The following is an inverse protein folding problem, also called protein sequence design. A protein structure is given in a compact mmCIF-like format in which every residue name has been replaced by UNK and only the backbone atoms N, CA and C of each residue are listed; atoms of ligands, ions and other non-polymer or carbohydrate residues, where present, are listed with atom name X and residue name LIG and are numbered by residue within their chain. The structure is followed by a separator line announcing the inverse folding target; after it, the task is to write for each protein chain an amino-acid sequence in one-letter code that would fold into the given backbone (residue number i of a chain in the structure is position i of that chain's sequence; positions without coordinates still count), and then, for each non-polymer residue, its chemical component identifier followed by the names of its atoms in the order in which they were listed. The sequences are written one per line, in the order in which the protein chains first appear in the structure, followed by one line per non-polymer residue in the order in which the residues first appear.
data_IF_718732154142
#
_entry.id   IF_718732154142
#
_cell.length_a   1.000
_cell.length_b   1.000
_cell.length_c   1.000
_cell.angle_alpha   90.00
_cell.angle_beta   90.00
_cell.angle_gamma   90.00
#
_symmetry.space_group_name_H-M   'P 1'
#
loop_
_entity.id
_entity.type
_entity.pdbx_description
1 polymer ?
#
# COMPACT_ATOMS: atom_id res chain seq x y z
N UNK A 1 23.47 -11.94 3.99
CA UNK A 1 23.21 -12.32 5.52
C UNK A 1 21.95 -12.23 5.79
N UNK A 2 21.84 -13.36 6.66
CA UNK A 2 20.01 -13.80 6.92
C UNK A 2 19.13 -13.28 7.82
N UNK A 3 17.89 -12.82 7.70
CA UNK A 3 17.23 -12.75 8.55
C UNK A 3 17.15 -13.72 10.11
N UNK A 4 17.25 -12.45 11.26
CA UNK A 4 17.61 -13.10 12.27
C UNK A 4 16.11 -12.81 12.98
N UNK A 5 15.61 -13.85 13.84
CA UNK A 5 14.66 -13.63 14.89
C UNK A 5 15.02 -14.16 16.30
N UNK A 6 15.28 -12.79 17.34
CA UNK A 6 15.23 -13.07 18.99
C UNK A 6 17.21 -13.00 18.66
N UNK A 7 17.54 -12.28 17.53
CA UNK A 7 19.39 -11.92 17.55
C UNK A 7 19.94 -13.34 17.52
N UNK A 8 19.32 -14.35 16.49
CA UNK A 8 19.35 -15.50 16.34
C UNK A 8 19.25 -16.05 14.69
N UNK A 9 20.33 -16.37 13.70
CA UNK A 9 19.89 -16.16 12.34
C UNK A 9 18.35 -17.35 11.82
N UNK A 10 17.97 -16.90 10.79
CA UNK A 10 16.65 -17.93 10.92
C UNK A 10 17.14 -18.86 9.37
N UNK A 11 16.67 -20.48 9.93
CA UNK A 11 16.65 -20.71 8.48
C UNK A 11 15.69 -20.69 7.45
N UNK A 12 15.71 -20.11 6.64
CA UNK A 12 15.39 -19.83 5.28
C UNK A 12 14.66 -20.53 4.97
N UNK A 13 15.57 -22.29 4.86
CA UNK A 13 14.82 -22.75 4.18
C UNK A 13 12.94 -23.10 4.83
N UNK A 14 13.13 -23.66 6.08
CA UNK A 14 12.24 -23.68 7.01
C UNK A 14 11.21 -22.88 6.92
N UNK A 15 11.91 -21.68 7.23
CA UNK A 15 10.39 -20.54 7.01
C UNK A 15 10.17 -20.33 5.40
N UNK A 16 10.61 -20.76 4.23
CA UNK A 16 9.90 -20.28 3.41
C UNK A 16 9.11 -21.39 2.78
N UNK A 17 9.94 -22.63 3.42
CA UNK A 17 8.83 -24.00 3.22
C UNK A 17 7.22 -24.15 3.88
N UNK A 18 6.76 -22.21 4.72
CA UNK A 18 5.84 -22.90 5.40
C UNK A 18 4.68 -22.17 4.57
N UNK A 19 5.06 -21.57 3.57
CA UNK A 19 4.14 -20.75 2.23
C UNK A 19 4.04 -21.54 1.34
N UNK A 20 3.04 -21.07 0.08
CA UNK A 20 3.05 -21.52 -0.53
C UNK A 20 4.20 -21.15 -2.00
N UNK A 21 4.47 -21.76 -2.86
CA UNK A 21 5.71 -21.65 -3.63
C UNK A 21 4.81 -20.63 -4.55
N UNK A 22 5.88 -19.35 -5.02
CA UNK A 22 5.09 -17.87 -5.67
C UNK A 22 4.31 -16.83 -4.80
N UNK A 23 4.25 -17.91 -3.66
CA UNK A 23 3.36 -16.53 -2.69
C UNK A 23 3.74 -15.58 -2.48
N UNK A 24 3.27 -14.50 -1.92
CA UNK A 24 3.93 -13.28 -1.42
C UNK A 24 4.80 -13.56 -0.37
N UNK A 25 4.36 -14.06 0.59
CA UNK A 25 5.46 -14.59 2.11
C UNK A 25 6.53 -15.22 1.49
N UNK A 26 6.42 -16.22 0.72
CA UNK A 26 8.15 -17.06 0.58
C UNK A 26 8.75 -15.90 -0.12
N UNK A 27 8.02 -15.30 -1.59
CA UNK A 27 9.42 -14.53 -2.09
C UNK A 27 9.70 -13.31 -1.05
N UNK A 28 9.20 -12.83 -0.07
CA UNK A 28 10.01 -11.79 0.87
C UNK A 28 10.59 -12.38 1.28
N UNK A 29 10.73 -13.46 2.44
CA UNK A 29 11.46 -14.68 2.81
C UNK A 29 12.52 -14.80 2.11
N UNK A 30 12.74 -15.17 0.88
CA UNK A 30 13.79 -15.30 -0.16
C UNK A 30 14.74 -14.12 -0.83
N UNK A 31 13.58 -12.97 -0.67
CA UNK A 31 14.70 -12.04 -1.18
C UNK A 31 15.50 -11.29 0.14
N UNK A 32 14.93 -11.31 1.20
CA UNK A 32 15.34 -10.68 2.20
C UNK A 32 16.59 -12.05 3.07
N UNK A 33 16.35 -13.59 2.57
CA UNK A 33 17.31 -14.62 2.57
C UNK A 33 18.72 -14.24 1.90
N UNK A 34 18.71 -13.60 0.48
CA UNK A 34 19.17 -13.46 -0.04
C UNK A 34 20.21 -11.86 0.19
N UNK A 35 19.91 -11.45 1.06
CA UNK A 35 20.26 -10.00 1.06
C UNK A 35 21.36 -10.10 1.91
N UNK A 36 22.19 -8.56 1.28
CA UNK A 36 23.53 -8.34 1.94
C UNK A 36 23.41 -7.88 3.49
N UNK A 37 22.17 -7.56 4.10
CA UNK A 37 21.81 -6.91 4.87
C UNK A 37 21.02 -7.88 5.84
N UNK A 38 21.07 -7.61 7.54
CA UNK A 38 20.75 -8.00 8.08
C UNK A 38 19.79 -7.39 8.30
N UNK A 39 18.27 -8.18 8.55
CA UNK A 39 16.89 -7.82 8.87
C UNK A 39 16.36 -8.67 9.92
N UNK A 40 16.21 -7.76 11.30
CA UNK A 40 15.54 -8.22 12.57
C UNK A 40 14.76 -7.98 12.97
N UNK A 41 14.21 -9.57 13.69
CA UNK A 41 13.00 -9.43 14.18
C UNK A 41 12.74 -9.52 15.63
N UNK A 42 12.09 -8.99 16.36
CA UNK A 42 12.17 -9.11 18.16
C UNK A 42 11.65 -10.94 18.64
N UNK A 43 10.88 -11.22 17.29
CA UNK A 43 10.45 -12.89 17.52
C UNK A 43 9.69 -13.13 15.82
N UNK A 44 8.86 -14.07 16.18
CA UNK A 44 8.48 -15.00 14.79
C UNK A 44 7.78 -14.16 14.30
N UNK A 45 6.25 -13.95 15.46
CA UNK A 45 5.43 -12.92 15.43
C UNK A 45 5.59 -12.06 14.25
N UNK A 46 5.97 -11.64 14.70
CA UNK A 46 6.88 -10.22 14.12
C UNK A 46 7.31 -10.12 12.51
N UNK A 47 7.67 -11.27 12.62
CA UNK A 47 7.57 -11.25 10.75
C UNK A 47 6.62 -12.02 10.29
N UNK A 48 5.80 -12.83 10.45
CA UNK A 48 4.43 -13.25 10.53
C UNK A 48 3.89 -12.26 10.11
N UNK A 49 3.30 -11.48 10.66
CA UNK A 49 2.87 -10.40 10.42
C UNK A 49 3.24 -9.24 9.57
N UNK A 50 4.31 -8.79 9.43
CA UNK A 50 5.28 -8.07 7.91
C UNK A 50 4.62 -8.79 6.82
N UNK A 51 5.18 -10.40 6.51
CA UNK A 51 4.53 -11.12 5.75
C UNK A 51 2.78 -11.16 5.76
N UNK A 52 2.60 -11.58 6.20
CA UNK A 52 0.77 -11.14 5.90
C UNK A 52 0.50 -9.76 5.81
N UNK A 53 0.61 -8.37 6.45
CA UNK A 53 0.29 -7.33 6.21
C UNK A 53 0.97 -6.89 4.68
N UNK A 54 2.11 -7.38 4.35
CA UNK A 54 2.13 -7.06 2.76
C UNK A 54 1.81 -8.60 1.82
N UNK A 55 1.13 -9.49 1.62
CA UNK A 55 0.00 -10.00 1.44
C UNK A 55 -0.99 -9.57 1.41
N UNK A 56 -1.47 -8.81 2.49
CA UNK A 56 -2.77 -7.67 2.18
C UNK A 56 -2.50 -6.96 1.13
N UNK A 57 -1.57 -6.48 1.59
CA UNK A 57 -1.31 -5.36 0.23
C UNK A 57 -1.05 -5.17 -0.65
N UNK A 58 -0.28 -6.43 -1.13
CA UNK A 58 -0.85 -6.97 -2.62
C UNK A 58 -2.21 -7.63 -3.25
N UNK A 59 -2.94 -8.41 -1.96
CA UNK A 59 -4.41 -8.67 -2.34
C UNK A 59 -5.02 -7.32 -2.83
N UNK A 60 -5.14 -6.39 -1.77
CA UNK A 60 -5.55 -5.35 -2.10
C UNK A 60 -5.56 -4.40 -3.11
N UNK A 61 -4.03 -4.21 -3.44
CA UNK A 61 -4.29 -3.88 -5.09
C UNK A 61 -4.94 -4.14 -6.27
N UNK A 62 -4.95 -5.48 -5.77
CA UNK A 62 -5.79 -6.57 -7.29
C UNK A 62 -6.96 -6.41 -7.31
N UNK A 63 -7.52 -6.33 -5.47
CA UNK A 63 -8.79 -6.18 -5.20
C UNK A 63 -9.69 -4.24 -5.99
N UNK A 64 -8.65 -3.51 -5.81
CA UNK A 64 -8.78 -2.58 -6.17
C UNK A 64 -8.78 -1.67 -7.82
N UNK A 65 -7.76 -2.36 -8.25
CA UNK A 65 -8.37 -3.02 -9.92
C UNK A 65 -9.04 -3.68 -10.05
N UNK A 66 -10.01 -4.42 -9.56
CA UNK A 66 -10.96 -4.94 -10.15
C UNK A 66 -12.66 -4.26 -9.62
N UNK A 67 -12.15 -3.35 -8.83
CA UNK A 67 -13.14 -2.71 -8.22
C UNK A 67 -13.79 -2.00 -9.42
N UNK A 68 -13.10 -1.11 -10.34
CA UNK A 68 -13.86 -0.31 -11.22
C UNK A 68 -13.28 1.09 -10.88
N UNK A 69 -12.88 1.63 -9.54
CA UNK A 69 -12.24 3.28 -9.09
C UNK A 69 -11.72 4.01 -10.09
N UNK A 70 -12.65 4.64 -10.61
CA UNK A 70 -11.88 5.70 -11.36
C UNK A 70 -10.50 6.32 -11.27
N UNK A 71 -9.36 6.67 -12.36
CA UNK A 71 -8.61 7.63 -12.12
C UNK A 71 -9.62 9.28 -12.33
N UNK A 72 -9.05 9.94 -11.27
CA UNK A 72 -9.56 11.39 -11.52
C UNK A 72 -9.01 12.25 -10.64
N UNK A 73 -8.63 13.94 -11.44
CA UNK A 73 -7.75 14.46 -10.75
C UNK A 73 -8.49 14.89 -9.43
N UNK A 74 -8.08 15.98 -8.53
CA UNK A 74 -8.46 16.22 -7.10
C UNK A 74 -9.74 16.77 -7.36
N UNK A 75 -9.66 17.82 -8.25
CA UNK A 75 -11.03 18.55 -9.00
C UNK A 75 -12.29 17.71 -9.12
N UNK A 76 -12.27 16.37 -9.81
CA UNK A 76 -13.19 15.39 -10.50
C UNK A 76 -13.19 14.06 -9.79
N UNK A 77 -12.51 14.32 -8.17
CA UNK A 77 -13.00 13.44 -7.36
C UNK A 77 -14.54 13.30 -7.52
N UNK A 78 -14.88 11.68 -7.11
CA UNK A 78 -16.38 11.52 -6.62
C UNK A 78 -16.03 9.93 -5.67
N UNK A 79 -17.04 10.53 -4.76
CA UNK A 79 -17.04 9.01 -3.64
C UNK A 79 -18.95 9.18 -3.57
N UNK A 80 -19.28 7.57 -2.60
CA UNK A 80 -20.34 7.37 -2.55
C UNK A 80 -20.83 8.43 -1.61
N UNK A 81 -21.73 9.32 -1.62
CA UNK A 81 -22.33 9.78 -0.55
C UNK A 81 -23.15 9.31 0.75
N UNK A 82 -23.19 8.15 0.98
CA UNK A 82 -23.62 7.27 1.77
C UNK A 82 -22.27 6.88 3.13
N UNK A 83 -20.96 7.30 2.33
CA UNK A 83 -20.60 6.66 3.68
C UNK A 83 -19.26 7.99 4.22
N UNK A 84 -19.17 9.13 2.24
CA UNK A 84 -17.71 10.03 2.51
C UNK A 84 -18.99 11.14 2.26
N UNK A 85 -18.03 12.51 2.85
CA UNK A 85 -18.32 13.75 2.50
C UNK A 85 -17.36 14.28 1.48
N UNK A 86 -16.87 14.44 0.34
CA UNK A 86 -16.22 15.10 -0.67
C UNK A 86 -15.89 16.55 0.17
N UNK A 87 -14.77 16.75 0.19
CA UNK A 87 -13.97 18.24 0.66
C UNK A 87 -13.53 19.18 -0.77
N UNK A 88 -13.42 20.19 -0.29
CA UNK A 88 -13.04 21.22 -1.43
C UNK A 88 -11.75 20.92 -2.50
N UNK A 89 -10.84 20.45 -1.66
CA UNK A 89 -9.28 19.80 -1.40
C UNK A 89 -9.46 18.73 -3.04
N UNK A 90 -10.63 17.50 -2.60
CA UNK A 90 -11.00 16.66 -3.42
C UNK A 90 -10.94 15.12 -2.70
N UNK A 91 -10.61 15.83 -1.37
CA UNK A 91 -10.46 14.21 -0.44
C UNK A 91 -11.51 14.19 0.17
N UNK A 92 -11.45 12.68 0.63
CA UNK A 92 -12.98 11.79 1.47
C UNK A 92 -12.88 11.85 2.50
N UNK A 93 -13.51 12.61 3.49
CA UNK A 93 -14.04 12.69 4.73
C UNK A 93 -14.62 11.84 5.38
N UNK A 94 -14.41 11.02 6.06
CA UNK A 94 -15.62 10.13 6.57
C UNK A 94 -16.39 10.49 7.24
N UNK A 95 -18.21 9.83 6.93
CA UNK A 95 -18.93 11.00 7.94
C UNK A 95 -19.13 10.12 8.80
N UNK A 96 -19.48 11.04 9.89
CA UNK A 96 -19.94 10.71 11.50
C UNK A 96 -20.74 10.01 11.52
N UNK A 97 -20.20 8.70 12.22
CA UNK A 97 -21.22 7.51 12.95
C UNK A 97 -21.28 6.33 11.68
N UNK A 98 -20.21 6.72 10.59
CA UNK A 98 -20.52 5.54 9.51
C UNK A 98 -18.80 5.15 10.39
N UNK A 99 -19.43 3.26 9.82
CA UNK A 99 -18.20 2.31 10.46
C UNK A 99 -17.41 2.41 9.75
N UNK A 100 -15.71 2.66 9.54
CA UNK A 100 -14.60 2.87 9.15
C UNK A 100 -14.51 1.64 8.08
N UNK A 101 -14.95 0.12 8.53
CA UNK A 101 -14.72 -0.89 7.75
C UNK A 101 -15.64 -0.81 6.63
N UNK A 102 -17.00 -0.60 6.63
CA UNK A 102 -18.20 -0.35 6.03
C UNK A 102 -17.72 0.33 4.64
N UNK A 103 -17.18 1.61 5.44
CA UNK A 103 -16.81 2.91 4.16
C UNK A 103 -15.65 2.26 3.50
N UNK A 104 -14.60 1.79 3.75
CA UNK A 104 -13.48 0.71 3.16
C UNK A 104 -13.63 -0.16 2.26
N UNK A 105 -14.71 -1.00 2.82
CA UNK A 105 -15.45 -2.16 2.14
C UNK A 105 -16.17 -1.67 1.01
N UNK A 106 -16.89 -0.58 1.13
CA UNK A 106 -17.89 0.02 0.35
C UNK A 106 -16.79 0.20 -1.47
N UNK A 107 -16.09 1.16 -1.22
CA UNK A 107 -15.35 1.49 -2.10
C UNK A 107 -14.68 0.39 -3.01
N UNK A 108 -14.16 -0.69 -2.64
CA UNK A 108 -13.94 -2.02 -3.14
C UNK A 108 -15.00 -2.91 -3.91
N UNK A 109 -16.37 -2.66 -3.63
CA UNK A 109 -17.80 -3.58 -3.69
C UNK A 109 -18.42 -2.44 -5.12
N UNK A 110 -18.41 -0.99 -4.65
CA UNK A 110 -19.32 0.01 -5.67
C UNK A 110 -17.92 0.70 -5.98
N UNK A 111 -16.90 0.13 -6.36
CA UNK A 111 -15.60 0.95 -7.11
C UNK A 111 -16.40 2.49 -8.09
N UNK A 112 -17.41 1.58 -9.09
CA UNK A 112 -17.59 3.03 -10.16
C UNK A 112 -18.68 3.97 -9.47
N UNK A 113 -18.94 4.03 -8.50
CA UNK A 113 -19.08 5.68 -7.52
C UNK A 113 -18.16 6.37 -7.18
N UNK A 114 -16.44 6.01 -6.98
CA UNK A 114 -15.55 6.28 -7.23
C UNK A 114 -14.37 6.68 -7.97
N UNK A 115 -13.89 7.83 -7.44
CA UNK A 115 -12.73 8.04 -8.56
C UNK A 115 -12.46 8.83 -7.75
N UNK A 116 -10.58 8.74 -7.87
CA UNK A 116 -9.35 9.51 -7.52
C UNK A 116 -8.35 9.13 -8.07
N UNK A 117 -7.18 10.22 -7.32
CA UNK A 117 -5.98 9.91 -8.20
C UNK A 117 -5.10 9.03 -6.92
N UNK A 118 -3.91 8.93 -8.33
CA UNK A 118 -3.24 7.99 -7.60
C UNK A 118 -2.83 7.60 -6.19
N UNK A 119 -2.39 8.69 -5.40
CA UNK A 119 -1.67 8.35 -4.14
C UNK A 119 -2.54 8.51 -3.25
N UNK A 120 -3.96 8.98 -3.35
CA UNK A 120 -5.41 8.74 -2.62
C UNK A 120 -5.42 7.32 -2.58
N UNK A 121 -5.30 6.96 -3.58
CA UNK A 121 -5.37 5.14 -4.16
C UNK A 121 -4.63 3.73 -3.37
N UNK A 122 -3.50 4.54 -2.87
CA UNK A 122 -2.30 4.02 -2.43
C UNK A 122 -3.04 3.81 -1.02
N UNK A 123 -3.30 4.90 -0.12
CA UNK A 123 -3.80 5.23 0.81
C UNK A 123 -5.09 4.64 1.42
N UNK A 124 -5.64 3.98 0.38
CA UNK A 124 -7.35 2.88 0.24
C UNK A 124 -6.54 1.64 0.35
N UNK A 125 -5.45 0.92 -0.64
CA UNK A 125 -5.19 -0.33 -0.42
C UNK A 125 -4.34 0.01 0.94
N UNK A 126 -3.91 0.47 1.59
CA UNK A 126 -3.05 0.33 2.97
C UNK A 126 -4.38 0.48 3.95
N UNK A 127 -5.24 1.09 3.98
CA UNK A 127 -6.28 0.65 5.15
C UNK A 127 -7.43 -0.51 4.84
N UNK A 128 -7.26 -1.00 3.30
CA UNK A 128 -8.08 -2.13 3.17
C UNK A 128 -7.10 -3.43 3.42
N UNK A 129 -5.77 -3.36 3.68
CA UNK A 129 -4.69 -4.49 4.07
C UNK A 129 -4.77 -4.39 5.38
N UNK A 130 -5.11 -3.14 5.82
CA UNK A 130 -4.84 -3.47 7.28
C UNK A 130 -6.46 -4.08 7.91
N UNK A 131 -7.28 -3.75 7.32
CA UNK A 131 -8.86 -4.39 7.29
C UNK A 131 -8.84 -5.63 7.49
N UNK A 132 -8.25 -6.29 6.46
CA UNK A 132 -8.08 -7.79 6.63
C UNK A 132 -7.06 -8.65 7.82
N UNK A 133 -6.11 -7.79 8.00
CA UNK A 133 -5.14 -8.12 9.05
C UNK A 133 -6.03 -7.85 10.55
N UNK A 134 -6.73 -6.42 10.61
CA UNK A 134 -7.16 -6.35 12.17
C UNK A 134 -8.61 -7.20 12.05
N UNK A 135 -9.02 -7.14 13.50
CA UNK A 135 -10.61 -7.67 13.19
C UNK A 135 -11.05 -6.33 12.94
N UNK A 136 -12.04 -6.60 12.57
CA UNK A 136 -13.36 -5.30 12.25
C UNK A 136 -13.31 -4.55 13.33
N UNK A 137 -13.09 -4.39 14.66
CA UNK A 137 -13.73 -3.41 15.68
C UNK A 137 -12.54 -3.36 16.07
N UNK A 138 -11.70 -3.89 16.07
CA UNK A 138 -9.95 -3.29 15.72
C UNK A 138 -9.77 -2.20 15.31
N UNK A 139 -10.05 -2.38 14.26
CA UNK A 139 -10.34 -1.63 12.72
C UNK A 139 -10.74 -0.18 13.04
N UNK A 140 -12.47 -0.39 12.94
CA UNK A 140 -12.80 0.55 13.66
C UNK A 140 -12.48 1.56 14.56
N UNK A 141 -12.02 0.98 15.70
CA UNK A 141 -11.21 1.56 16.61
C UNK A 141 -9.86 2.40 16.45
N UNK A 142 -9.55 1.79 15.85
CA UNK A 142 -7.99 2.35 15.50
C UNK A 142 -7.86 3.67 14.75
N UNK A 143 -8.69 3.50 13.48
CA UNK A 143 -9.17 4.10 12.12
C UNK A 143 -10.68 4.51 12.55
N UNK A 144 -11.12 5.52 13.62
CA UNK A 144 -11.93 5.77 13.75
C UNK A 144 -12.24 7.02 13.05
N UNK A 145 -11.61 8.01 12.20
CA UNK A 145 -11.21 8.85 11.37
C UNK A 145 -10.62 9.04 10.44
N UNK A 146 -11.24 8.34 9.28
CA UNK A 146 -10.49 8.39 7.62
C UNK A 146 -10.57 9.65 7.31
N UNK A 147 -9.52 10.23 6.77
CA UNK A 147 -9.39 11.22 5.89
C UNK A 147 -8.52 10.86 4.39
N UNK A 148 -9.07 10.51 3.04
CA UNK A 148 -8.45 9.93 2.09
C UNK A 148 -7.93 11.22 1.36
N UNK A 149 -7.13 11.62 0.91
CA UNK A 149 -6.33 12.58 0.29
C UNK A 149 -4.49 12.86 0.42
N UNK A 150 -3.97 12.14 -0.73
CA UNK A 150 -3.20 12.75 -0.82
C UNK A 150 -1.61 12.41 -0.28
N UNK A 151 -0.62 13.18 0.09
CA UNK A 151 0.13 12.56 1.09
C UNK A 151 0.40 13.56 2.06
N UNK A 152 -0.56 14.48 2.46
CA UNK A 152 -0.61 15.72 3.28
C UNK A 152 -1.46 15.47 4.43
N UNK A 153 -2.79 14.38 4.26
CA UNK A 153 -3.17 14.41 4.76
C UNK A 153 -3.45 12.51 5.37
N UNK A 154 -2.61 11.62 5.96
CA UNK A 154 -2.39 10.49 6.55
C UNK A 154 -2.82 10.31 7.97
N UNK A 155 -3.45 8.81 8.02
CA UNK A 155 -3.32 8.43 9.64
C UNK A 155 -1.86 8.86 10.09
N UNK A 156 -1.96 8.98 11.75
CA UNK A 156 -0.70 8.89 12.38
C UNK A 156 0.07 7.37 12.08
N UNK A 157 -1.13 6.38 11.98
CA UNK A 157 -0.37 5.05 12.33
C UNK A 157 0.37 4.52 10.82
N UNK A 158 0.08 5.74 9.79
CA UNK A 158 -0.03 5.27 8.36
C UNK A 158 1.18 6.46 7.89
N UNK A 159 1.83 7.34 8.37
CA UNK A 159 2.30 8.36 8.43
C UNK A 159 3.47 8.11 7.30
N UNK A 160 4.39 7.08 7.67
CA UNK A 160 5.21 6.68 6.90
C UNK A 160 5.21 6.09 5.23
N UNK A 161 3.81 5.69 5.37
CA UNK A 161 3.77 5.03 3.65
C UNK A 161 4.31 6.38 2.64
N UNK A 162 3.65 8.00 2.91
CA UNK A 162 4.10 9.14 2.32
C UNK A 162 5.13 9.33 1.97
N UNK A 163 6.15 8.51 2.90
CA UNK A 163 7.71 9.00 3.13
C UNK A 163 8.34 7.89 1.83
N UNK A 164 9.18 8.65 0.88
CA UNK A 164 9.99 7.19 0.11
C UNK A 164 11.28 7.37 0.33
N UNK A 165 11.87 6.51 0.60
CA UNK A 165 13.33 6.30 1.31
C UNK A 165 14.02 5.14 0.66
N UNK A 166 15.72 5.23 0.80
CA UNK A 166 16.38 4.30 -0.14
C UNK A 166 16.26 2.73 0.84
N UNK A 167 16.59 1.58 0.01
CA UNK A 167 16.51 0.27 0.53
C UNK A 167 17.40 -0.30 -0.04
N UNK A 168 17.76 -1.72 0.46
CA UNK A 168 18.74 -2.92 0.07
C UNK A 168 18.03 -3.18 -1.00
N UNK A 169 16.94 -4.03 -0.40
CA UNK A 169 15.77 -4.52 -1.32
C UNK A 169 14.79 -4.27 -1.62
N UNK A 170 13.80 -4.45 -2.49
CA UNK A 170 12.46 -4.27 -2.81
C UNK A 170 11.63 -5.57 -2.57
N UNK A 171 10.42 -5.87 -1.97
CA UNK A 171 10.22 -6.76 -1.60
C UNK A 171 8.38 -6.45 -2.10
N UNK A 172 7.66 -7.37 -2.46
CA UNK A 172 5.93 -7.35 -2.61
C UNK A 172 5.46 -6.70 -1.45
N UNK A 173 4.67 -5.44 -1.89
CA UNK A 173 3.61 -4.77 -1.07
C UNK A 173 4.47 -3.64 -0.78
N UNK A 174 5.60 -3.65 -1.33
CA UNK A 174 6.36 -2.25 -1.56
C UNK A 174 5.56 -0.93 -2.07
N UNK A 175 4.95 0.53 -1.45
CA UNK A 175 4.87 1.39 -2.39
C UNK A 175 6.37 1.77 -3.36
N UNK A 176 6.27 1.68 -4.87
CA UNK A 176 7.28 2.22 -5.29
C UNK A 176 6.94 3.52 -6.50
N UNK A 177 7.81 4.25 -6.98
CA UNK A 177 7.62 5.55 -7.47
C UNK A 177 8.36 5.43 -9.08
N UNK A 178 7.48 5.56 -9.96
CA UNK A 178 8.10 6.01 -11.62
C UNK A 178 8.19 7.46 -11.45
N UNK A 179 9.26 8.04 -11.91
CA UNK A 179 9.74 9.44 -11.96
C UNK A 179 9.04 9.44 -13.31
N UNK A 180 8.83 10.68 -13.89
CA UNK A 180 8.91 11.26 -15.54
C UNK A 180 9.18 12.69 -15.34
N UNK A 181 10.64 12.59 -15.21
CA UNK A 181 11.25 14.34 -14.65
C UNK A 181 10.92 15.18 -16.26
N UNK A 182 10.79 14.69 -17.31
CA UNK A 182 10.61 15.67 -18.67
C UNK A 182 9.18 15.34 -19.14
N UNK A 183 8.34 15.43 -18.42
CA UNK A 183 6.98 15.47 -18.27
C UNK A 183 6.66 16.84 -19.14
N UNK A 184 5.65 16.97 -20.13
CA UNK A 184 4.82 17.98 -20.61
C UNK A 184 3.90 18.80 -19.35
N UNK A 185 4.57 19.96 -19.31
CA UNK A 185 3.88 20.90 -18.75
C UNK A 185 2.23 21.04 -18.10
N UNK A 186 1.31 20.55 -19.68
CA UNK A 186 0.23 21.11 -19.61
C UNK A 186 -0.64 19.67 -18.96
N UNK A 187 0.20 18.55 -18.57
CA UNK A 187 -0.64 17.62 -18.40
C UNK A 187 0.39 16.28 -17.18
N UNK A 188 0.57 17.37 -15.85
CA UNK A 188 1.28 17.34 -14.72
C UNK A 188 0.80 15.77 -14.22
N UNK A 189 -0.21 15.49 -14.20
CA UNK A 189 -0.57 14.27 -13.82
C UNK A 189 0.13 13.02 -14.66
N UNK A 190 1.48 13.05 -15.22
CA UNK A 190 1.95 12.23 -15.98
C UNK A 190 3.48 12.40 -15.26
N UNK A 191 3.80 13.18 -14.69
CA UNK A 191 5.19 13.26 -14.19
C UNK A 191 5.46 12.17 -13.45
N UNK A 192 4.99 11.10 -13.02
CA UNK A 192 5.22 10.09 -12.60
C UNK A 192 3.73 9.09 -12.00
N UNK A 193 4.00 8.09 -11.46
CA UNK A 193 2.75 6.97 -11.02
C UNK A 193 3.85 6.29 -9.64
N UNK A 194 2.86 6.56 -8.27
CA UNK A 194 2.54 5.54 -7.37
C UNK A 194 2.11 3.79 -7.91
N UNK A 195 2.63 3.36 -7.53
CA UNK A 195 2.78 1.94 -7.64
C UNK A 195 2.98 0.65 -6.37
N UNK A 196 2.07 -0.02 -6.65
CA UNK A 196 2.48 -1.37 -5.46
C UNK A 196 3.02 -2.18 -6.14
N UNK A 197 4.00 -2.76 -5.78
CA UNK A 197 4.95 -4.33 -6.44
C UNK A 197 3.78 -5.01 -5.69
N UNK A 198 3.67 -6.00 -6.95
CA UNK A 198 3.34 -7.16 -6.69
C UNK A 198 4.28 -8.38 -6.46
N UNK A 199 5.23 -8.27 -7.14
CA UNK A 199 6.48 -9.59 -6.12
C UNK A 199 6.79 -10.58 -7.56
N UNK A 200 6.20 -10.33 -8.92
CA UNK A 200 6.25 -11.07 -9.50
C UNK A 200 6.94 -10.21 -10.99
N UNK A 201 7.93 -8.68 -10.02
CA UNK A 201 8.00 -8.04 -11.56
C UNK A 201 6.88 -6.99 -12.38
N UNK A 202 5.50 -7.23 -11.79
CA UNK A 202 4.60 -6.40 -12.27
C UNK A 202 4.31 -5.64 -11.21
N UNK A 203 3.74 -4.62 -11.56
CA UNK A 203 3.23 -3.49 -10.11
C UNK A 203 1.96 -2.87 -10.82
N UNK A 204 1.12 -2.78 -10.17
CA UNK A 204 -0.01 -1.59 -9.96
C UNK A 204 -0.27 0.02 -9.76
N UNK A 205 -0.48 0.10 -10.80
CA UNK A 205 -0.54 2.17 -11.10
C UNK A 205 -1.61 1.97 -10.78
N UNK A 206 -2.38 3.12 -10.08
CA UNK A 206 -4.12 3.39 -10.00
C UNK A 206 -4.55 4.13 -11.43
N UNK A 207 -5.07 4.06 -12.48
CA UNK A 207 -5.54 4.63 -13.67
C UNK A 207 -4.93 4.29 -14.54
N UNK A 208 -3.30 3.39 -14.52
CA UNK A 208 -2.40 3.06 -15.60
C UNK A 208 -3.40 0.97 -15.88
N UNK A 209 -3.06 0.47 -14.38
CA UNK A 209 -3.41 -1.14 -14.19
C UNK A 209 -2.31 -1.49 -13.71
N UNK A 210 -2.43 -2.96 -14.25
CA UNK A 210 -1.04 -3.91 -13.95
C UNK A 210 -0.23 -4.14 -14.77
N UNK A 211 1.20 -3.76 -14.89
CA UNK A 211 2.16 -3.98 -15.98
C UNK A 211 3.62 -3.74 -15.10
N UNK A 212 4.55 -4.72 -16.26
CA UNK A 212 5.83 -4.32 -15.73
C UNK A 212 6.86 -3.08 -15.76
N UNK A 213 7.49 -2.77 -15.47
CA UNK A 213 8.48 -1.85 -15.55
C UNK A 213 8.66 -1.27 -16.88
N UNK A 214 8.56 -1.93 -17.69
CA UNK A 214 9.04 -1.46 -19.10
C UNK A 214 7.95 -0.76 -19.71
N UNK A 215 6.80 -1.65 -19.40
CA UNK A 215 5.70 -1.10 -20.13
C UNK A 215 5.34 0.53 -19.52
N UNK A 216 5.26 0.23 -18.08
CA UNK A 216 5.03 1.88 -17.33
C UNK A 216 5.84 2.59 -17.96
N UNK A 217 6.96 2.45 -17.99
CA UNK A 217 8.69 3.44 -18.68
C UNK A 217 7.66 4.03 -19.95
N UNK A 218 6.92 2.77 -20.93
CA UNK A 218 6.82 3.04 -22.46
C UNK A 218 5.83 4.13 -22.26
N UNK A 219 4.63 3.78 -21.36
CA UNK A 219 3.39 4.67 -20.91
C UNK A 219 3.60 6.00 -20.85
N UNK A 220 4.80 6.16 -19.76
CA UNK A 220 4.88 7.61 -18.96
C UNK A 220 5.81 8.54 -20.06
N UNK A 221 6.63 7.63 -20.96
CA UNK A 221 7.24 8.53 -21.80
C UNK A 221 6.21 9.27 -23.19
N UNK A 222 5.13 8.63 -23.40
CA UNK A 222 4.29 9.60 -24.46
C UNK A 222 3.91 10.52 -24.25
N UNK A 223 3.86 11.31 -22.62
CA UNK A 223 3.39 12.57 -21.62
C UNK A 223 4.65 13.08 -21.91
N UNK A 224 5.66 13.28 -22.70
CA UNK A 224 7.06 13.93 -22.21
C UNK A 224 6.83 15.23 -23.69
N UNK A 225 7.38 16.71 -22.73
CA UNK A 225 7.83 17.36 -23.14
C UNK A 225 8.34 17.30 -24.86
N UNK A 226 8.32 18.47 -25.33
CA UNK A 226 9.14 18.56 -26.94
C UNK A 226 10.49 18.18 -26.33
N UNK A 227 11.31 17.84 -26.75
CA UNK A 227 13.18 17.98 -26.67
C UNK A 227 13.39 17.25 -25.69
N UNK A 228 12.44 16.26 -25.13
CA UNK A 228 12.94 15.84 -24.02
C UNK A 228 13.74 14.60 -23.96
N UNK A 229 15.77 15.37 -22.97
CA UNK A 229 16.50 14.00 -22.93
C UNK A 229 16.25 13.53 -21.76
N UNK A 230 15.18 13.52 -21.17
CA UNK A 230 15.42 12.14 -19.55
C UNK A 230 14.49 11.24 -19.99
N UNK A 231 14.50 10.17 -19.85
CA UNK A 231 13.54 9.03 -19.86
C UNK A 231 12.59 9.08 -18.53
N UNK A 232 11.39 8.63 -18.46
CA UNK A 232 11.03 7.72 -17.49
C UNK A 232 11.79 6.86 -16.82
N UNK A 233 11.74 6.29 -15.49
CA UNK A 233 12.69 5.27 -14.81
C UNK A 233 12.18 5.06 -13.68
N UNK A 234 12.23 4.18 -12.80
CA UNK A 234 11.72 3.29 -11.56
C UNK A 234 12.53 3.75 -10.59
N UNK A 235 12.25 4.80 -9.52
CA UNK A 235 12.78 5.07 -8.44
C UNK A 235 13.49 3.64 -7.65
N UNK A 236 15.12 4.03 -7.15
CA UNK A 236 15.36 3.47 -6.29
C UNK A 236 15.27 3.94 -4.54
N UNK A 237 13.62 3.80 -4.67
CA UNK A 237 13.34 3.87 -3.00
C UNK A 237 12.15 3.44 -2.86
N UNK A 238 11.57 3.78 -1.32
CA UNK A 238 10.28 2.40 -1.21
C UNK A 238 9.69 3.43 -0.37
N UNK A 239 8.24 3.68 -0.27
CA UNK A 239 7.75 3.52 0.55
C UNK A 239 6.77 2.29 1.34
N UNK A 240 7.06 2.56 2.77
CA UNK A 240 6.53 1.57 4.00
C UNK A 240 5.64 1.81 4.61
N UNK A 241 4.90 1.22 5.55
CA UNK A 241 4.25 1.83 6.92
C UNK A 241 5.63 0.87 7.66
N UNK A 242 5.32 1.60 9.15
CA UNK A 242 5.71 1.24 10.25
C UNK A 242 5.24 -0.53 10.66
N UNK A 243 6.09 -1.11 9.85
CA UNK A 243 5.39 -2.59 9.71
C UNK A 243 5.20 -3.09 11.65
N UNK A 244 6.69 -2.10 12.74
CA UNK A 244 6.74 -2.28 13.97
C UNK A 244 5.61 -1.81 15.06
N UNK A 245 5.52 -0.19 14.48
CA UNK A 245 4.08 0.25 15.21
C UNK A 245 2.97 -0.50 14.76
N UNK A 246 2.89 -0.86 13.43
CA UNK A 246 1.68 -1.84 13.37
C UNK A 246 1.26 -3.36 13.61
N UNK A 247 2.43 -3.95 14.12
CA UNK A 247 2.81 -4.76 15.14
C UNK A 247 1.98 -4.83 16.54
N UNK A 248 2.76 -4.15 16.80
CA UNK A 248 2.36 -3.36 18.12
C UNK A 248 1.18 -3.13 18.80
N UNK A 249 0.57 -2.36 17.62
CA UNK A 249 -1.00 -2.45 17.56
C UNK A 249 -1.50 -3.63 17.46
N UNK A 250 -1.97 -4.19 16.84
CA UNK A 250 -2.11 -5.45 16.58
C UNK A 250 -1.87 -6.62 17.86
N UNK A 251 -0.68 -6.61 18.51
CA UNK A 251 -0.51 -7.43 20.01
C UNK A 251 -1.86 -6.91 20.79
N UNK A 252 -1.52 -5.43 21.35
CA UNK A 252 -1.87 -4.70 21.75
C UNK A 252 -3.42 -5.37 21.60
N UNK A 253 -4.07 -5.06 20.31
CA UNK A 253 -5.70 -5.02 19.85
C UNK A 253 -6.16 -6.49 19.90
N UNK A 254 -4.60 -7.70 19.91
CA UNK A 254 -5.41 -8.77 20.26
C UNK A 254 -5.33 -9.71 21.86
N UNK A 255 -4.42 -8.65 22.83
CA UNK A 255 -4.09 -8.84 24.15
C UNK A 255 -5.16 -8.62 24.93
N UNK A 256 -5.99 -7.13 24.93
CA UNK A 256 -7.08 -6.49 25.04
C UNK A 256 -8.78 -7.64 25.00
N UNK A 257 -8.56 -9.10 24.80
CA UNK A 257 -9.62 -9.72 24.73
C UNK A 257 -10.81 -9.29 25.27
N UNK A 258 -11.99 -9.11 24.58
CA UNK A 258 -13.41 -8.36 25.09
C UNK A 258 -14.02 -8.77 26.60
N UNK A 259 -14.43 -7.58 27.38
CA UNK A 259 -14.63 -7.88 28.34
C UNK A 259 -15.87 -9.05 28.32
N UNK A 260 -15.62 -10.23 29.49
CA UNK A 260 -16.45 -11.00 29.24
C UNK A 260 -17.59 -10.65 29.75
N UNK A 261 -19.25 -10.82 28.62
CA UNK A 261 -20.12 -10.52 29.47
C UNK A 261 -20.51 -10.65 30.74
N UNK A 262 -21.03 -9.80 31.71
CA UNK A 262 -21.63 -10.50 33.21
C UNK A 262 -22.70 -11.39 32.78
#
# INVERSE_FOLDING_TARGET
MMIEINRKPADIAALSGRYPEGGVERKVIEILGKSEKSYRYSSESRLEFELMLRREIVNAAYALRKSKLAFRTFRETACNPDYWDRKPDGGFELKDGVKPSDAIRDIYKNGYKYGTECATAMQIIYYRALLEVFSEESFNRLFDHIYLMNWHRIDANLREIGQMQKTEDFLPGDRRYFMNSDVDPTIPEFQGENVIDLGDGQYYGHGLGIYDAEKIIELLNKYRKEDADDPAYLMDLVGRPDFNRLANLYERENAVGLPQPA
#
